data_IF_501235028668
#
_entry.id   IF_501235028668
#
_cell.length_a   1.000
_cell.length_b   1.000
_cell.length_c   1.000
_cell.angle_alpha   90.00
_cell.angle_beta   90.00
_cell.angle_gamma   90.00
#
_symmetry.space_group_name_H-M   'P 1'
#
loop_
_entity.id
_entity.type
_entity.pdbx_description
1 polymer ?
#
# COMPACT_ATOMS: atom_id res chain seq x y z
N UNK A 1 -3.33 11.88 38.49
CA UNK A 1 -4.18 12.84 38.14
C UNK A 1 -3.49 12.91 36.34
N UNK A 2 -1.85 12.78 36.29
CA UNK A 2 -1.53 12.99 34.87
C UNK A 2 -1.90 12.19 33.65
N UNK A 3 -2.49 11.33 34.29
CA UNK A 3 -2.83 9.86 33.36
C UNK A 3 -3.74 11.11 32.19
N UNK A 4 -4.78 11.79 33.04
CA UNK A 4 -5.67 12.25 32.28
C UNK A 4 -5.19 13.22 30.73
N UNK A 5 -3.91 13.44 30.88
CA UNK A 5 -2.97 13.66 29.80
C UNK A 5 -2.61 12.56 28.89
N UNK A 6 -3.02 11.54 29.08
CA UNK A 6 -2.77 10.61 27.90
C UNK A 6 -4.12 10.81 26.66
N UNK A 7 -3.15 11.48 25.69
CA UNK A 7 -4.43 11.27 24.68
C UNK A 7 -4.33 10.16 23.99
N UNK A 8 -5.68 9.54 24.14
CA UNK A 8 -5.63 8.80 22.91
C UNK A 8 -5.79 8.91 21.78
N UNK A 9 -5.12 8.64 20.57
CA UNK A 9 -5.19 8.48 19.47
C UNK A 9 -6.54 8.35 18.88
N UNK A 10 -7.13 9.18 18.54
CA UNK A 10 -9.00 8.94 18.20
C UNK A 10 -8.67 8.28 16.93
N UNK A 11 -9.20 7.39 16.23
CA UNK A 11 -9.53 7.06 15.35
C UNK A 11 -10.72 7.59 14.16
N UNK A 12 -10.33 8.60 13.32
CA UNK A 12 -11.25 8.82 12.24
C UNK A 12 -12.85 8.00 12.26
N UNK A 13 -14.09 8.54 11.92
CA UNK A 13 -14.91 7.90 11.57
C UNK A 13 -14.43 7.54 10.19
N UNK A 14 -14.26 6.70 8.74
CA UNK A 14 -13.64 6.82 7.35
C UNK A 14 -15.07 6.13 6.91
N UNK A 15 -15.49 7.74 5.99
CA UNK A 15 -16.91 7.14 5.46
C UNK A 15 -16.69 6.68 3.67
N UNK A 16 -15.31 7.55 3.30
CA UNK A 16 -15.26 7.06 2.05
C UNK A 16 -14.95 5.42 1.72
N UNK A 17 -14.78 5.06 2.64
CA UNK A 17 -14.21 3.50 2.26
C UNK A 17 -15.34 2.98 2.42
N UNK A 18 -16.46 3.27 3.54
CA UNK A 18 -17.80 2.54 3.38
C UNK A 18 -18.82 2.08 2.41
N UNK A 19 -18.70 2.89 1.14
CA UNK A 19 -19.77 2.72 0.57
C UNK A 19 -18.50 2.20 -0.86
N UNK A 20 -17.11 2.08 -0.79
CA UNK A 20 -16.18 1.84 -2.06
C UNK A 20 -16.17 0.56 -2.42
N UNK A 21 -16.36 0.38 -4.14
CA UNK A 21 -16.86 -0.83 -4.36
C UNK A 21 -15.68 -1.93 -4.12
N UNK A 22 -14.27 -1.68 -4.13
CA UNK A 22 -13.51 -2.57 -3.83
C UNK A 22 -12.91 -2.80 -2.69
N UNK A 23 -13.40 -2.37 -1.51
CA UNK A 23 -12.70 -2.19 -0.09
C UNK A 23 -13.02 -3.59 0.52
N UNK A 24 -13.52 -4.78 -0.13
CA UNK A 24 -13.23 -6.65 0.13
C UNK A 24 -12.47 -6.87 -0.67
N UNK A 25 -12.09 -6.03 -1.62
CA UNK A 25 -10.62 -6.64 -2.80
C UNK A 25 -9.31 -7.00 -2.53
N UNK A 26 -8.41 -7.74 -2.88
CA UNK A 26 -7.47 -7.97 -1.85
C UNK A 26 -6.53 -7.60 -3.21
N UNK A 27 -5.54 -7.18 -2.68
CA UNK A 27 -4.28 -6.75 -3.61
C UNK A 27 -3.05 -7.14 -3.53
N UNK A 28 -2.31 -7.23 -4.78
CA UNK A 28 -1.02 -8.42 -4.46
C UNK A 28 -0.12 -7.26 -5.89
N UNK A 29 0.98 -7.18 -5.50
CA UNK A 29 1.83 -6.78 -6.48
C UNK A 29 2.45 -7.76 -7.60
N UNK A 30 2.36 -6.93 -8.71
CA UNK A 30 2.72 -7.74 -10.05
C UNK A 30 3.74 -7.02 -10.84
N UNK A 31 4.78 -6.42 -10.02
CA UNK A 31 6.19 -5.99 -11.10
C UNK A 31 7.60 -6.43 -10.26
N UNK A 32 8.35 -7.00 -10.98
CA UNK A 32 9.80 -6.89 -10.56
C UNK A 32 10.18 -5.68 -9.98
N UNK A 33 11.04 -5.66 -8.99
CA UNK A 33 11.39 -4.55 -8.02
C UNK A 33 13.01 -4.74 -7.62
N UNK A 34 12.97 -3.75 -7.21
CA UNK A 34 14.48 -3.92 -6.54
C UNK A 34 14.85 -2.71 -5.82
N UNK A 35 16.21 -3.04 -4.70
CA UNK A 35 16.50 -2.34 -3.31
C UNK A 35 17.64 -1.46 -4.23
N UNK A 36 17.34 0.12 -4.31
CA UNK A 36 18.44 1.34 -4.20
C UNK A 36 19.39 1.25 -3.46
N UNK A 37 18.71 1.41 -2.29
CA UNK A 37 19.76 1.34 -0.77
C UNK A 37 18.97 0.70 -0.11
N UNK A 38 18.96 0.72 1.55
CA UNK A 38 18.11 -0.03 2.29
C UNK A 38 17.16 0.64 2.92
N UNK A 39 16.58 2.13 1.98
CA UNK A 39 15.59 2.70 2.59
C UNK A 39 14.30 2.79 0.90
N UNK A 40 15.04 2.39 -0.02
CA UNK A 40 14.36 2.67 -1.46
C UNK A 40 14.40 1.90 -2.02
N UNK A 41 13.26 1.47 -2.94
CA UNK A 41 12.83 0.57 -3.92
C UNK A 41 13.00 1.23 -5.46
N UNK A 42 13.22 0.44 -6.51
CA UNK A 42 12.60 0.68 -7.93
C UNK A 42 11.83 -0.52 -8.43
N UNK A 43 10.80 -0.29 -9.20
CA UNK A 43 10.44 -0.76 -10.00
C UNK A 43 10.45 -0.89 -11.78
N UNK A 44 10.10 -2.09 -12.08
CA UNK A 44 10.59 -1.94 -13.70
C UNK A 44 9.16 -2.02 -14.28
N UNK A 45 9.38 -0.71 -15.18
CA UNK A 45 8.20 -0.47 -16.25
C UNK A 45 8.52 -0.84 -17.70
N UNK A 46 7.71 -1.13 -18.17
CA UNK A 46 7.62 -1.40 -19.30
C UNK A 46 6.89 0.02 -20.19
N UNK A 47 7.83 0.20 -21.05
CA UNK A 47 7.26 1.62 -21.59
C UNK A 47 6.76 0.82 -22.94
N UNK A 48 5.68 1.57 -23.94
CA UNK A 48 5.11 1.24 -25.25
C UNK A 48 6.07 1.03 -26.22
N UNK A 49 7.92 1.66 -26.36
CA UNK A 49 8.54 0.59 -27.23
C UNK A 49 9.15 -0.29 -26.98
N UNK A 50 8.77 -1.09 -25.76
CA UNK A 50 9.49 -1.88 -25.09
C UNK A 50 10.97 -1.87 -24.41
N UNK A 51 11.09 -0.30 -24.20
CA UNK A 51 12.40 -0.09 -23.29
C UNK A 51 11.72 -0.60 -21.73
N UNK A 52 12.31 -1.05 -21.37
CA UNK A 52 12.25 -1.17 -19.60
C UNK A 52 12.93 -0.02 -19.27
N UNK A 53 12.01 0.96 -18.49
CA UNK A 53 12.28 2.54 -17.32
C UNK A 53 12.27 1.58 -15.74
N UNK A 54 13.59 2.12 -15.12
CA UNK A 54 13.61 2.17 -14.01
C UNK A 54 12.70 3.08 -13.33
N UNK A 55 11.57 3.06 -12.01
CA UNK A 55 10.94 4.26 -11.42
C UNK A 55 11.14 4.06 -9.72
N UNK A 56 11.00 4.89 -9.12
CA UNK A 56 11.25 4.95 -7.83
C UNK A 56 10.27 5.37 -7.26
N UNK A 57 10.20 5.34 -6.45
CA UNK A 57 8.52 5.34 -5.46
C UNK A 57 8.90 6.36 -4.35
N UNK A 58 7.89 7.29 -4.11
CA UNK A 58 7.83 7.86 -2.90
C UNK A 58 7.48 6.70 -1.90
N UNK A 59 7.68 6.89 -0.27
CA UNK A 59 7.52 6.66 0.45
C UNK A 59 5.84 5.70 0.62
N UNK A 60 4.62 6.38 0.79
CA UNK A 60 3.81 5.64 0.73
C UNK A 60 3.11 4.68 -0.41
N UNK A 61 3.53 5.12 -1.72
CA UNK A 61 3.48 4.17 -2.69
C UNK A 61 4.66 2.80 -2.49
N UNK A 62 5.83 3.05 -1.92
CA UNK A 62 6.51 2.27 -2.12
C UNK A 62 5.97 1.16 -0.64
N UNK A 63 5.84 1.71 0.27
CA UNK A 63 5.27 0.63 1.50
C UNK A 63 3.97 0.25 0.72
N UNK A 64 3.11 0.85 0.34
CA UNK A 64 1.54 0.06 -0.45
C UNK A 64 2.29 -0.99 -1.45
N UNK A 65 3.31 -0.53 -1.90
CA UNK A 65 3.35 -2.19 -2.70
C UNK A 65 4.02 -3.04 -2.48
N UNK A 66 4.84 -2.61 -1.24
CA UNK A 66 5.80 -4.04 -0.12
C UNK A 66 4.12 -4.58 0.38
N UNK A 67 3.31 -3.38 0.65
CA UNK A 67 2.56 -4.57 1.85
C UNK A 67 1.40 -5.28 0.53
N UNK A 68 1.34 -5.11 -0.82
CA UNK A 68 0.49 -5.41 -1.52
C UNK A 68 0.98 -7.71 -1.79
N UNK A 69 0.37 -8.17 -0.47
CA UNK A 69 0.81 -9.40 -0.84
C UNK A 69 -0.36 -10.52 -1.41
N UNK A 70 -1.10 -10.22 -1.24
CA UNK A 70 -2.57 -10.71 -2.06
C UNK A 70 -3.58 -11.60 -1.01
N UNK A 71 -2.98 -10.92 0.18
CA UNK A 71 -3.61 -11.92 1.67
C UNK A 71 -4.35 -10.78 2.33
N UNK A 72 -4.44 -9.70 2.19
CA UNK A 72 -5.29 -8.72 3.10
C UNK A 72 -5.90 -8.08 2.02
N UNK A 73 -7.76 -7.74 2.67
CA UNK A 73 -8.57 -6.91 1.79
C UNK A 73 -7.41 -5.03 1.90
N UNK A 74 -8.29 -4.36 1.03
CA UNK A 74 -8.56 -3.38 1.47
C UNK A 74 -9.23 -2.66 2.41
N UNK A 75 -10.14 -3.21 2.67
CA UNK A 75 -10.21 -2.53 4.14
C UNK A 75 -9.44 -3.34 5.67
N UNK A 76 -9.15 -4.30 5.34
CA UNK A 76 -8.35 -4.85 6.32
C UNK A 76 -7.30 -4.02 6.30
N UNK A 77 -6.19 -3.65 4.88
CA UNK A 77 -5.39 -2.66 5.44
C UNK A 77 -5.32 -1.31 5.74
N UNK A 78 -7.06 -0.93 5.86
CA UNK A 78 -7.06 0.63 6.47
C UNK A 78 -6.70 0.46 7.99
N UNK A 79 -7.59 -1.11 8.93
CA UNK A 79 -6.84 -1.31 10.41
C UNK A 79 -5.82 -1.32 10.40
N UNK A 80 -4.97 -2.05 9.50
CA UNK A 80 -3.69 -2.34 9.25
C UNK A 80 -2.59 -0.87 9.80
N UNK A 81 -3.05 0.00 8.61
CA UNK A 81 -2.39 1.76 8.85
C UNK A 81 -2.82 2.16 10.34
N UNK A 82 -4.37 2.16 10.50
CA UNK A 82 -4.44 2.88 11.49
C UNK A 82 -4.14 2.22 12.50
N UNK A 83 -3.54 1.29 13.03
CA UNK A 83 -2.69 0.73 14.36
C UNK A 83 -1.40 0.69 13.70
N UNK A 84 -0.45 0.48 12.73
CA UNK A 84 0.57 1.68 12.95
C UNK A 84 1.00 3.25 13.31
N UNK A 85 0.03 3.96 12.79
CA UNK A 85 -0.56 5.09 13.24
C UNK A 85 -0.29 5.49 14.99
N UNK A 86 -1.14 4.57 15.45
CA UNK A 86 -1.08 4.54 17.12
C UNK A 86 -0.20 4.00 17.43
N UNK A 87 0.85 3.01 17.14
CA UNK A 87 1.69 2.64 17.89
C UNK A 87 3.19 3.69 17.69
N UNK A 88 2.96 4.28 16.53
CA UNK A 88 3.55 5.53 16.76
C UNK A 88 3.65 7.17 17.25
N UNK A 89 2.42 6.58 17.82
CA UNK A 89 1.44 7.95 18.24
C UNK A 89 2.05 9.11 17.41
N UNK A 90 1.15 8.60 16.10
CA UNK A 90 0.91 9.82 15.30
C UNK A 90 -0.67 10.19 15.06
N UNK A 91 -0.97 11.28 14.86
CA UNK A 91 -2.32 11.65 14.54
C UNK A 91 -2.64 10.49 13.47
N UNK A 92 -4.11 10.13 13.39
CA UNK A 92 -5.03 9.55 12.03
C UNK A 92 -5.87 10.23 11.38
N UNK A 93 -5.03 10.83 9.89
CA UNK A 93 -5.60 11.87 9.16
C UNK A 93 -7.17 10.96 8.78
N UNK A 94 -7.92 12.06 8.86
CA UNK A 94 -9.77 11.86 9.10
C UNK A 94 -9.69 11.45 7.43
N UNK A 95 -8.77 11.74 6.50
CA UNK A 95 -8.90 11.02 5.27
C UNK A 95 -7.98 9.71 5.03
N UNK A 96 -7.74 9.23 5.74
CA UNK A 96 -6.40 8.36 5.43
C UNK A 96 -7.03 7.65 4.70
N UNK A 97 -8.40 7.06 4.54
CA UNK A 97 -9.01 5.85 3.72
C UNK A 97 -8.87 6.33 2.49
N UNK A 98 -9.13 7.50 2.26
CA UNK A 98 -9.55 7.94 0.80
C UNK A 98 -7.71 8.05 0.23
N UNK A 99 -6.89 8.35 0.92
CA UNK A 99 -5.43 8.92 0.92
C UNK A 99 -5.00 7.64 0.28
N UNK A 100 -5.11 6.54 1.16
CA UNK A 100 -4.85 4.81 0.54
C UNK A 100 -5.70 4.77 -0.63
N UNK A 101 -6.84 4.48 -0.65
CA UNK A 101 -7.21 4.25 -2.21
C UNK A 101 -6.39 4.85 -3.27
N UNK A 102 -6.82 5.99 -2.90
CA UNK A 102 -5.89 7.08 -4.43
C UNK A 102 -4.72 6.54 -4.20
N UNK A 103 -3.58 6.33 -3.30
CA UNK A 103 -2.54 5.28 -3.79
C UNK A 103 -2.74 4.38 -4.28
N UNK A 104 -3.71 3.23 -3.62
CA UNK A 104 -3.74 1.83 -4.39
C UNK A 104 -3.79 2.11 -5.69
N UNK A 105 -5.11 2.84 -5.63
CA UNK A 105 -5.36 3.09 -7.91
C UNK A 105 -4.57 3.78 -8.75
N UNK A 106 -3.36 4.74 -7.96
CA UNK A 106 -2.11 4.73 -8.64
C UNK A 106 -1.19 3.57 -9.17
N UNK A 107 -1.53 3.05 -7.94
CA UNK A 107 -0.26 1.72 -8.37
C UNK A 107 -0.80 0.84 -9.05
N UNK A 108 -2.16 1.02 -8.81
CA UNK A 108 -2.44 -0.39 -9.99
C UNK A 108 -2.77 0.15 -11.58
N UNK A 109 -3.36 1.62 -11.59
CA UNK A 109 -4.23 2.23 -13.17
C UNK A 109 -2.41 2.59 -13.62
N UNK A 110 -1.97 3.67 -12.94
CA UNK A 110 -1.06 4.81 -12.87
C UNK A 110 0.37 3.79 -13.65
N UNK A 111 1.18 2.66 -12.72
CA UNK A 111 2.35 2.18 -12.42
C UNK A 111 1.99 0.73 -12.85
N UNK A 112 0.66 0.42 -13.53
CA UNK A 112 0.50 -1.19 -13.57
C UNK A 112 1.27 -2.02 -12.45
N UNK A 113 1.30 -1.59 -11.56
CA UNK A 113 2.21 -2.61 -10.22
C UNK A 113 1.54 -3.22 -9.33
N UNK A 114 0.58 -3.17 -9.14
CA UNK A 114 -0.16 -4.29 -8.50
C UNK A 114 -1.95 -4.31 -9.40
N UNK A 115 -2.35 -5.94 -8.78
CA UNK A 115 -3.64 -5.73 -9.34
C UNK A 115 -4.51 -6.41 -8.06
N UNK A 116 -5.68 -6.27 -8.34
CA UNK A 116 -7.34 -6.01 -7.51
C UNK A 116 -7.89 -7.79 -7.31
N UNK A 117 -8.11 -7.98 -6.59
CA UNK A 117 -8.33 -9.80 -6.87
C UNK A 117 -9.55 -9.94 -5.95
N UNK A 118 -10.62 -10.73 -6.36
CA UNK A 118 -11.50 -10.99 -5.51
C UNK A 118 -11.30 -12.18 -4.82
N UNK A 119 -10.21 -12.65 -4.56
CA UNK A 119 -10.11 -13.80 -3.21
C UNK A 119 -8.61 -13.35 -3.15
N UNK A 120 -8.23 -13.93 -1.88
CA UNK A 120 -6.49 -14.34 -1.56
C UNK A 120 -5.99 -15.27 -2.87
N UNK A 121 -4.57 -13.99 -2.76
CA UNK A 121 -3.61 -14.62 -4.14
C UNK A 121 -2.39 -14.44 -3.25
N UNK A 122 -2.19 -15.65 -3.88
CA UNK A 122 0.13 -15.50 -3.64
C UNK A 122 0.61 -14.65 -4.35
N UNK A 123 1.56 -13.81 -4.07
CA UNK A 123 2.36 -13.13 -4.93
C UNK A 123 2.97 -14.54 -5.95
N UNK A 124 2.98 -13.92 -7.11
CA UNK A 124 4.17 -14.77 -8.09
C UNK A 124 5.25 -15.02 -7.94
N UNK A 125 6.45 -15.82 -7.72
CA UNK A 125 7.53 -16.05 -7.04
C UNK A 125 8.66 -15.01 -7.44
N UNK A 126 8.07 -14.38 -8.87
CA UNK A 126 9.14 -13.56 -9.29
C UNK A 126 9.36 -11.90 -9.06
N UNK A 127 8.06 -11.97 -8.27
CA UNK A 127 7.84 -10.76 -7.62
C UNK A 127 7.71 -10.49 -6.31
N UNK A 128 8.08 -11.81 -5.56
CA UNK A 128 8.27 -11.92 -4.25
C UNK A 128 9.24 -11.25 -3.91
N UNK A 129 10.13 -11.82 -4.22
CA UNK A 129 11.75 -11.28 -3.51
C UNK A 129 12.09 -9.79 -4.26
N UNK A 130 13.01 -9.41 -3.93
CA UNK A 130 13.74 -8.58 -4.78
C UNK A 130 14.82 -9.06 -5.90
N UNK A 131 14.74 -8.57 -6.98
CA UNK A 131 15.97 -9.04 -7.51
C UNK A 131 17.17 -8.54 -7.63
N UNK A 132 17.69 -9.88 -7.49
CA UNK A 132 19.77 -9.81 -7.32
C UNK A 132 20.02 -9.24 -8.11
N UNK A 133 21.16 -8.38 -7.77
CA UNK A 133 21.94 -8.07 -8.09
C UNK A 133 23.22 -8.94 -8.48
#
# INVERSE_FOLDING_TARGET
MFHLFKKKTKVPVFDYIKSHPDKEKYFVRIKKWSWINSEQITILKKESEGKIKMLTLDYWHQEMFLDADGQKTILEYLDILVKQFKKSKMEIPSDLDKFMIETLFSLKTDLNAIEFKNEKTEIDGIFKEPIKK
#
